data_IF_205560520245
#
_entry.id   IF_205560520245
#
_cell.length_a   1.000
_cell.length_b   1.000
_cell.length_c   1.000
_cell.angle_alpha   90.00
_cell.angle_beta   90.00
_cell.angle_gamma   90.00
#
_symmetry.space_group_name_H-M   'P 1'
#
loop_
_entity.id
_entity.type
_entity.pdbx_description
1 polymer ?
#
# COMPACT_ATOMS: atom_id res chain seq x y z
N UNK A 1 -36.36 -17.89 -46.51
CA UNK A 1 -34.72 -17.35 -46.40
C UNK A 1 -34.58 -16.45 -44.86
N UNK A 2 -35.71 -16.46 -44.18
CA UNK A 2 -36.07 -15.38 -42.77
C UNK A 2 -35.67 -16.17 -41.81
N UNK A 3 -35.76 -17.43 -42.02
CA UNK A 3 -34.97 -18.24 -40.60
C UNK A 3 -33.62 -17.75 -39.98
N UNK A 4 -32.92 -17.92 -40.90
CA UNK A 4 -31.35 -17.48 -41.08
C UNK A 4 -31.00 -15.85 -40.35
N UNK A 5 -32.07 -14.89 -41.04
CA UNK A 5 -31.73 -13.35 -40.52
C UNK A 5 -32.52 -13.23 -39.01
N UNK A 6 -33.91 -14.28 -38.93
CA UNK A 6 -33.96 -14.19 -37.29
C UNK A 6 -33.10 -14.93 -36.10
N UNK A 7 -32.61 -15.94 -36.72
CA UNK A 7 -31.64 -16.47 -35.87
C UNK A 7 -30.37 -15.54 -35.17
N UNK A 8 -29.95 -15.20 -36.82
CA UNK A 8 -28.63 -14.07 -36.32
C UNK A 8 -29.14 -13.21 -35.56
N UNK A 9 -30.47 -12.53 -35.58
CA UNK A 9 -30.79 -11.25 -35.26
C UNK A 9 -31.01 -11.12 -33.19
N UNK A 10 -31.51 -12.98 -33.04
CA UNK A 10 -31.32 -13.44 -32.05
C UNK A 10 -29.91 -13.57 -31.10
N UNK A 11 -28.89 -14.18 -31.94
CA UNK A 11 -27.72 -14.22 -31.89
C UNK A 11 -27.64 -13.05 -30.88
N UNK A 12 -27.62 -12.11 -32.09
CA UNK A 12 -27.05 -10.82 -31.93
C UNK A 12 -27.42 -10.11 -30.52
N UNK A 13 -28.91 -10.23 -30.08
CA UNK A 13 -29.47 -9.60 -29.48
C UNK A 13 -28.82 -10.15 -28.13
N UNK A 14 -28.70 -11.85 -28.07
CA UNK A 14 -27.93 -12.42 -27.17
C UNK A 14 -26.46 -11.95 -26.43
N UNK A 15 -25.65 -11.77 -27.66
CA UNK A 15 -24.56 -11.12 -27.65
C UNK A 15 -23.88 -10.13 -26.94
N UNK A 16 -24.84 -9.01 -27.55
CA UNK A 16 -25.33 -7.76 -27.07
C UNK A 16 -25.34 -7.50 -25.76
N UNK A 17 -26.68 -8.15 -25.04
CA UNK A 17 -27.15 -8.51 -23.89
C UNK A 17 -25.72 -8.89 -22.98
N UNK A 18 -24.85 -10.03 -23.17
CA UNK A 18 -23.84 -10.47 -22.63
C UNK A 18 -22.78 -9.40 -22.53
N UNK A 19 -22.56 -9.02 -23.50
CA UNK A 19 -21.22 -7.85 -23.63
C UNK A 19 -21.67 -6.17 -22.52
N UNK A 20 -23.05 -6.07 -22.48
CA UNK A 20 -23.27 -4.90 -21.35
C UNK A 20 -23.30 -5.54 -20.54
N UNK A 21 -23.23 -6.95 -19.77
CA UNK A 21 -23.12 -7.52 -18.50
C UNK A 21 -21.50 -7.58 -17.89
N UNK A 22 -20.66 -8.12 -18.91
CA UNK A 22 -19.10 -7.70 -19.07
C UNK A 22 -18.78 -6.08 -18.61
N UNK A 23 -19.69 -5.40 -19.60
CA UNK A 23 -19.00 -4.04 -19.38
C UNK A 23 -19.21 -3.72 -17.84
N UNK A 24 -20.72 -3.50 -17.69
CA UNK A 24 -21.04 -3.50 -15.89
C UNK A 24 -19.71 -4.09 -14.66
N UNK A 25 -19.64 -5.31 -15.18
CA UNK A 25 -18.61 -5.81 -14.38
C UNK A 25 -17.16 -4.84 -14.08
N UNK A 26 -16.96 -5.04 -15.44
CA UNK A 26 -15.26 -4.11 -15.31
C UNK A 26 -15.23 -2.53 -14.77
N UNK A 27 -16.52 -2.35 -15.18
CA UNK A 27 -17.01 -0.86 -14.46
C UNK A 27 -17.14 -0.69 -13.16
N UNK A 28 -17.75 -1.68 -12.69
CA UNK A 28 -17.93 -1.83 -11.02
C UNK A 28 -15.98 -2.38 -10.24
N UNK A 29 -15.60 -3.46 -11.51
CA UNK A 29 -13.78 -3.35 -10.88
C UNK A 29 -13.03 -1.90 -10.81
N UNK A 30 -13.41 -1.50 -11.90
CA UNK A 30 -12.75 0.23 -11.84
C UNK A 30 -13.01 0.94 -10.76
N UNK A 31 -14.32 1.17 -10.32
CA UNK A 31 -14.78 2.17 -9.41
C UNK A 31 -14.44 1.59 -8.04
N UNK A 32 -13.69 0.04 -8.10
CA UNK A 32 -13.40 -0.80 -6.59
C UNK A 32 -12.05 0.08 -6.75
N UNK A 33 -11.16 0.07 -7.58
CA UNK A 33 -9.81 0.41 -7.90
C UNK A 33 -10.12 1.86 -8.14
N UNK A 34 -10.17 2.71 -8.12
CA UNK A 34 -10.59 4.17 -8.20
C UNK A 34 -11.56 5.05 -6.92
N UNK A 35 -12.26 3.96 -6.25
CA UNK A 35 -12.25 3.90 -4.95
C UNK A 35 -11.12 3.50 -3.56
N UNK A 36 -9.75 3.10 -3.65
CA UNK A 36 -9.08 2.45 -2.76
C UNK A 36 -9.38 1.36 -2.57
N UNK A 37 -10.87 0.79 -3.14
CA UNK A 37 -11.50 -0.52 -2.38
C UNK A 37 -10.98 -2.17 -3.17
N UNK A 38 -10.37 -2.79 -2.14
CA UNK A 38 -9.60 -3.86 -2.71
C UNK A 38 -10.45 -4.97 -2.43
N UNK A 39 -11.09 -5.81 -3.13
CA UNK A 39 -12.11 -6.69 -2.56
C UNK A 39 -10.97 -7.64 -1.89
N UNK A 40 -11.28 -8.37 -0.64
CA UNK A 40 -10.43 -8.92 0.40
C UNK A 40 -9.60 -8.65 1.14
N UNK A 41 -9.47 -7.04 1.25
CA UNK A 41 -8.96 -6.28 2.39
C UNK A 41 -10.53 -6.16 3.38
N UNK A 42 -10.04 -6.72 4.66
CA UNK A 42 -11.37 -6.26 5.27
C UNK A 42 -11.35 -4.85 5.70
N UNK A 43 -12.36 -4.18 4.97
CA UNK A 43 -12.46 -2.95 5.41
C UNK A 43 -11.97 -1.84 6.23
N UNK A 44 -10.65 -1.96 5.67
CA UNK A 44 -9.76 -0.73 6.16
C UNK A 44 -9.14 0.31 5.43
N UNK A 45 -9.82 1.36 5.82
CA UNK A 45 -9.08 2.74 5.01
C UNK A 45 -7.38 2.45 4.96
N UNK A 46 -7.45 2.27 3.51
CA UNK A 46 -5.84 2.28 3.08
C UNK A 46 -5.57 3.95 3.24
N UNK A 47 -4.43 4.11 4.03
CA UNK A 47 -4.27 5.58 4.01
C UNK A 47 -2.70 5.39 3.67
N UNK A 48 -3.11 6.57 2.42
CA UNK A 48 -1.64 6.47 1.88
C UNK A 48 -1.00 7.69 2.25
N UNK A 49 0.05 7.89 2.89
CA UNK A 49 1.44 8.95 3.31
C UNK A 49 2.26 8.91 2.99
N UNK A 50 3.41 9.77 3.05
CA UNK A 50 4.58 10.23 2.91
C UNK A 50 5.61 10.01 3.99
N UNK A 51 6.88 9.70 3.61
CA UNK A 51 7.86 9.94 3.68
C UNK A 51 8.68 11.03 3.30
N UNK A 52 8.75 12.01 3.42
CA UNK A 52 10.08 13.47 3.47
C UNK A 52 11.12 13.53 3.51
N UNK A 53 12.07 14.21 2.40
CA UNK A 53 12.92 14.58 3.01
C UNK A 53 13.56 15.87 3.55
N UNK A 54 14.32 16.75 3.88
CA UNK A 54 14.53 18.11 4.69
C UNK A 54 14.26 19.31 3.29
N UNK A 55 14.48 18.49 2.29
CA UNK A 55 14.24 19.29 0.58
C UNK A 55 12.70 19.67 0.23
N UNK A 56 11.58 18.44 0.75
CA UNK A 56 10.46 18.15 0.74
C UNK A 56 10.18 17.15 -0.16
N UNK A 57 11.43 16.59 -0.92
CA UNK A 57 11.35 15.10 -1.54
C UNK A 57 10.31 14.32 -1.09
N UNK A 58 9.94 13.69 -1.57
CA UNK A 58 9.39 11.96 -1.43
C UNK A 58 10.21 11.21 -1.41
N UNK A 59 10.44 10.90 -0.28
CA UNK A 59 11.59 9.70 0.02
C UNK A 59 11.15 7.91 -0.03
N UNK A 60 9.90 8.10 0.31
CA UNK A 60 8.97 6.60 0.81
C UNK A 60 7.56 7.34 1.14
N UNK A 61 6.75 5.76 0.52
CA UNK A 61 5.31 5.71 0.93
C UNK A 61 5.31 5.16 2.02
N UNK A 62 3.54 5.48 2.72
CA UNK A 62 3.57 4.75 3.63
C UNK A 62 2.35 3.96 3.31
N UNK A 63 1.78 3.15 3.21
CA UNK A 63 0.62 2.00 3.41
C UNK A 63 0.23 1.46 4.68
N UNK A 64 -0.74 2.67 5.13
CA UNK A 64 -1.01 2.02 6.48
C UNK A 64 -2.88 1.46 6.45
N UNK A 65 -2.95 0.27 6.47
CA UNK A 65 -4.10 -0.87 6.54
C UNK A 65 -4.14 -1.36 7.91
N UNK A 66 -5.04 -0.53 9.16
CA UNK A 66 -4.79 -1.69 10.38
C UNK A 66 -4.91 -3.04 10.02
N UNK A 67 -4.20 -4.21 10.92
CA UNK A 67 -3.18 -3.99 11.70
C UNK A 67 -2.09 -3.76 10.84
N UNK A 68 -2.10 -3.56 10.16
CA UNK A 68 -0.42 -3.22 9.08
C UNK A 68 -0.33 -2.13 8.32
N UNK A 69 1.53 -1.82 8.86
CA UNK A 69 2.16 -0.61 8.13
C UNK A 69 3.38 -0.87 7.44
N UNK A 70 2.99 -0.55 6.19
CA UNK A 70 4.11 -0.71 5.23
C UNK A 70 5.02 0.42 4.66
N UNK A 71 6.29 0.72 5.00
CA UNK A 71 6.81 1.91 4.42
C UNK A 71 7.88 1.17 3.16
N UNK A 72 7.14 2.03 2.03
CA UNK A 72 8.30 1.65 0.74
C UNK A 72 9.07 2.64 0.39
N UNK A 73 10.23 2.60 0.02
CA UNK A 73 11.62 3.47 -0.30
C UNK A 73 11.17 3.34 -1.29
N UNK A 74 11.39 4.80 -2.08
CA UNK A 74 11.50 5.03 -3.49
C UNK A 74 12.51 5.20 -4.21
N UNK A 75 13.31 5.88 -3.31
CA UNK A 75 14.77 6.66 -3.76
C UNK A 75 15.88 5.47 -3.42
N UNK A 76 17.24 5.43 -3.92
CA UNK A 76 18.58 4.71 -3.43
C UNK A 76 18.70 4.71 -2.08
N UNK A 77 18.09 4.52 -1.12
CA UNK A 77 19.00 4.99 0.71
C UNK A 77 19.75 3.79 1.35
N UNK A 78 21.37 4.28 1.24
CA UNK A 78 21.42 3.45 2.14
C UNK A 78 21.75 3.86 3.36
N UNK A 79 21.95 3.14 4.11
CA UNK A 79 21.68 3.78 6.18
C UNK A 79 22.89 3.85 5.94
N UNK A 80 23.70 4.49 6.64
CA UNK A 80 24.47 4.54 7.57
C UNK A 80 24.27 3.50 9.12
N UNK A 81 24.94 2.70 9.44
CA UNK A 81 25.19 1.66 10.61
C UNK A 81 24.23 2.33 11.73
N UNK A 82 25.00 3.39 12.19
CA UNK A 82 24.23 4.18 13.29
C UNK A 82 22.81 4.42 13.06
N UNK A 83 22.44 4.96 11.87
CA UNK A 83 21.24 4.98 11.58
C UNK A 83 20.42 3.98 11.62
N UNK A 84 20.76 2.51 11.11
CA UNK A 84 20.19 1.34 11.08
C UNK A 84 20.04 0.91 12.44
N UNK A 85 20.85 1.06 13.20
CA UNK A 85 21.17 0.93 14.84
C UNK A 85 20.06 1.64 15.53
N UNK A 86 19.82 2.99 15.22
CA UNK A 86 18.60 3.45 16.13
C UNK A 86 17.43 3.05 15.69
N UNK A 87 17.38 3.36 14.15
CA UNK A 87 16.18 2.53 13.54
C UNK A 87 15.35 0.88 14.09
N UNK A 88 16.40 0.01 14.23
CA UNK A 88 16.00 -1.16 14.38
C UNK A 88 15.86 -1.48 16.35
N UNK A 89 16.76 0.02 16.67
CA UNK A 89 16.08 0.34 18.40
C UNK A 89 15.12 0.40 18.53
N UNK A 90 14.08 1.60 17.88
CA UNK A 90 13.17 2.38 18.05
C UNK A 90 11.84 1.48 17.45
N UNK A 91 12.06 0.52 16.88
CA UNK A 91 11.10 -0.41 16.68
C UNK A 91 11.28 -1.58 17.14
N UNK A 92 12.28 -2.43 17.87
CA UNK A 92 12.69 -3.57 19.09
C UNK A 92 11.92 -2.35 20.35
N UNK A 93 11.87 -1.34 20.77
CA UNK A 93 11.11 -0.57 21.71
C UNK A 93 9.50 -0.75 21.99
N UNK A 94 8.90 -0.39 20.73
CA UNK A 94 7.92 -0.14 20.27
C UNK A 94 7.60 -1.61 19.98
N UNK A 95 8.05 -2.92 19.41
CA UNK A 95 7.25 -4.37 19.63
C UNK A 95 7.31 -4.56 20.86
N UNK A 96 8.14 -4.34 22.07
CA UNK A 96 8.15 -4.98 23.28
C UNK A 96 6.79 -3.97 23.94
N UNK A 97 7.05 -2.57 23.76
CA UNK A 97 5.71 -1.86 24.03
C UNK A 97 4.61 -1.89 23.49
N UNK A 98 4.25 -1.83 22.65
CA UNK A 98 3.16 -2.02 21.82
C UNK A 98 2.44 -3.67 21.15
N UNK A 99 3.33 -4.10 21.40
CA UNK A 99 3.62 -5.87 20.78
C UNK A 99 3.01 -5.67 19.67
N UNK A 100 3.88 -5.20 18.33
CA UNK A 100 3.89 -5.37 16.83
C UNK A 100 5.21 -6.13 16.60
N UNK A 101 4.97 -6.87 15.12
CA UNK A 101 5.92 -7.28 14.85
C UNK A 101 6.24 -6.60 13.66
N UNK A 102 8.00 -6.72 12.86
CA UNK A 102 8.69 -5.91 12.21
C UNK A 102 9.34 -6.46 11.64
N UNK A 103 9.47 -6.30 10.31
CA UNK A 103 10.37 -6.75 9.04
C UNK A 103 11.18 -5.41 8.49
N UNK A 104 12.31 -5.89 8.48
CA UNK A 104 13.00 -4.56 7.73
C UNK A 104 14.11 -5.31 6.53
N UNK A 105 13.43 -4.89 5.20
CA UNK A 105 13.90 -5.97 3.72
C UNK A 105 15.07 -4.67 3.49
N UNK A 106 16.15 -5.17 2.82
CA UNK A 106 17.45 -4.65 2.35
C UNK A 106 17.59 -5.68 0.81
N UNK A 107 18.31 -4.50 -0.03
CA UNK A 107 18.52 -4.84 -0.99
C UNK A 107 20.26 -4.32 -1.12
N UNK A 108 21.09 -5.97 -0.57
CA UNK A 108 22.35 -5.37 -0.27
C UNK A 108 22.53 -4.58 0.62
N UNK A 109 22.76 -3.23 0.36
CA UNK A 109 22.86 -2.16 1.59
C UNK A 109 21.71 -0.93 1.48
N UNK A 110 20.51 -1.18 0.51
CA UNK A 110 19.87 -0.03 0.60
C UNK A 110 18.32 -0.73 0.97
N UNK A 111 17.99 0.07 1.82
CA UNK A 111 16.19 -0.10 2.51
C UNK A 111 15.54 0.14 1.31
N UNK A 112 14.88 -1.02 1.24
CA UNK A 112 13.76 -1.05 0.13
C UNK A 112 12.33 -0.63 0.83
N UNK A 113 12.36 -1.91 1.82
CA UNK A 113 10.55 -2.00 2.99
C UNK A 113 11.26 -1.80 4.06
N UNK A 114 10.21 -1.31 4.58
CA UNK A 114 9.70 -1.97 6.32
C UNK A 114 8.65 -2.33 6.73
N UNK A 115 8.52 -3.37 7.03
CA UNK A 115 7.05 -3.86 7.28
C UNK A 115 6.39 -3.91 8.77
N UNK A 116 5.43 -3.45 8.95
CA UNK A 116 5.26 -3.35 10.40
C UNK A 116 3.78 -4.27 10.73
N UNK A 117 3.62 -5.23 11.56
CA UNK A 117 2.39 -6.02 11.77
C UNK A 117 1.73 -5.43 13.49
N UNK A 118 0.61 -5.51 13.52
CA UNK A 118 -0.24 -5.07 14.93
C UNK A 118 -0.03 -3.75 15.42
N UNK A 119 0.15 -2.64 13.96
CA UNK A 119 -0.81 -1.45 14.43
C UNK A 119 -2.32 -1.08 14.24
N UNK A 120 -2.46 -1.45 15.41
CA UNK A 120 -4.32 -1.33 15.02
C UNK A 120 -4.95 0.23 15.20
N UNK A 121 -4.27 0.94 15.81
CA UNK A 121 -4.65 2.23 16.12
C UNK A 121 -3.91 3.72 15.52
N UNK A 122 -4.46 4.41 15.60
CA UNK A 122 -3.64 5.83 14.47
C UNK A 122 -2.78 6.44 15.36
N UNK A 123 -3.07 6.64 16.94
CA UNK A 123 -1.88 7.41 17.64
C UNK A 123 -0.43 6.43 17.59
N UNK A 124 -0.30 5.22 17.30
CA UNK A 124 0.67 4.28 17.09
C UNK A 124 1.35 3.93 16.04
N UNK A 125 0.49 4.34 14.79
CA UNK A 125 0.54 4.54 13.42
C UNK A 125 1.28 5.94 13.25
N UNK A 126 0.86 6.74 14.02
CA UNK A 126 1.78 8.26 13.51
C UNK A 126 2.76 8.45 14.82
N UNK A 127 2.93 7.65 15.79
CA UNK A 127 4.25 7.41 16.69
C UNK A 127 5.50 6.66 15.93
N UNK A 128 4.74 5.66 15.54
CA UNK A 128 5.58 5.11 14.71
C UNK A 128 5.99 5.45 12.88
N UNK A 129 4.99 6.26 12.67
CA UNK A 129 5.52 7.35 11.34
C UNK A 129 6.74 8.34 11.88
N UNK A 130 6.11 9.07 12.48
CA UNK A 130 7.36 10.37 12.96
C UNK A 130 8.38 9.74 13.55
N UNK A 131 8.65 8.39 14.13
CA UNK A 131 10.21 8.28 14.81
C UNK A 131 10.83 7.75 13.29
N UNK A 132 9.99 6.48 12.39
CA UNK A 132 10.79 6.59 10.86
C UNK A 132 11.20 7.85 10.23
N UNK A 133 10.21 8.71 9.72
CA UNK A 133 10.56 10.08 9.30
C UNK A 133 11.70 10.95 9.61
N UNK A 134 11.78 11.09 11.43
CA UNK A 134 12.97 11.79 11.53
C UNK A 134 13.97 11.24 11.20
N UNK A 135 14.68 9.70 11.16
CA UNK A 135 15.54 9.10 10.63
C UNK A 135 15.82 8.69 8.83
N UNK A 136 14.90 8.36 8.75
CA UNK A 136 15.36 8.47 7.21
C UNK A 136 15.02 9.93 6.44
N UNK A 137 14.78 11.25 6.98
CA UNK A 137 15.05 12.08 6.24
C UNK A 137 16.21 12.52 6.54
N UNK A 138 17.07 12.34 7.68
CA UNK A 138 18.07 12.54 8.16
C UNK A 138 19.14 11.58 7.03
N UNK A 139 19.02 10.27 6.78
CA UNK A 139 19.70 10.00 5.98
C UNK A 139 19.69 10.36 5.03
N UNK A 140 18.72 10.69 4.17
CA UNK A 140 18.65 11.10 2.89
C UNK A 140 18.52 12.19 2.82
N UNK A 141 19.64 13.20 3.74
CA UNK A 141 20.00 14.39 3.88
C UNK A 141 21.37 14.26 2.92
#
# INVERSE_FOLDING_TARGET
>A
MEANTDELRKFLEGKIASLKKELEYYEYLLSMIESGYIPNSRGGKVSLDYIKSRKGEIIGEIYFSPPSMRVLIKKRLVLPKSYMNAMSKILEDTKNTDKIEYNIVLDKEELKEISITGVKEELLYNRVKAALQSILERASS
#
